data_IF_969690986702
#
_entry.id   IF_969690986702
#
_cell.length_a   1.000
_cell.length_b   1.000
_cell.length_c   1.000
_cell.angle_alpha   90.00
_cell.angle_beta   90.00
_cell.angle_gamma   90.00
#
_symmetry.space_group_name_H-M   'P 1'
#
loop_
_entity.id
_entity.type
_entity.pdbx_description
1 polymer ?
#
# COMPACT_ATOMS: atom_id res chain seq x y z
N UNK A 1 -2.27 -11.72 16.14
CA UNK A 1 -3.33 -10.71 16.48
C UNK A 1 -4.05 -11.50 17.87
N UNK A 2 -4.56 -12.85 17.28
CA UNK A 2 -5.35 -13.54 18.66
C UNK A 2 -3.88 -14.28 19.84
N UNK A 3 -2.39 -14.03 19.11
CA UNK A 3 -1.40 -14.45 20.23
C UNK A 3 -0.82 -12.99 20.47
N UNK A 4 -0.55 -11.91 19.78
CA UNK A 4 -0.29 -10.71 19.83
C UNK A 4 -1.03 -9.86 19.58
N UNK A 5 -2.31 -9.18 20.59
CA UNK A 5 -3.35 -8.30 19.72
C UNK A 5 -2.27 -6.52 19.65
N UNK A 6 -1.16 -6.38 20.12
CA UNK A 6 -0.85 -5.27 20.17
C UNK A 6 0.35 -5.79 18.08
N UNK A 7 0.00 -5.53 17.64
CA UNK A 7 0.60 -5.56 16.34
C UNK A 7 0.26 -4.99 15.12
N UNK A 8 1.38 -5.22 13.97
CA UNK A 8 1.47 -4.35 12.97
C UNK A 8 1.10 -5.40 11.91
N UNK A 9 0.33 -5.54 11.11
CA UNK A 9 -0.03 -6.22 9.90
C UNK A 9 0.27 -5.67 8.83
N UNK A 10 1.02 -6.81 7.65
CA UNK A 10 1.74 -6.00 6.17
C UNK A 10 0.70 -6.57 5.58
N UNK A 11 -0.34 -6.68 4.66
CA UNK A 11 -0.65 -7.14 3.53
C UNK A 11 -0.17 -6.45 2.26
N UNK A 12 0.95 -7.40 1.66
CA UNK A 12 1.74 -6.94 0.69
C UNK A 12 1.44 -7.59 -0.39
N UNK A 13 1.35 -6.61 -1.59
CA UNK A 13 0.43 -6.95 -2.91
C UNK A 13 -0.99 -7.40 -3.28
N UNK A 14 -1.48 -6.21 -2.26
CA UNK A 14 -3.15 -6.67 -2.26
C UNK A 14 -3.72 -6.92 -3.70
N UNK A 15 -3.80 -6.51 -4.69
CA UNK A 15 -3.80 -6.29 -5.87
C UNK A 15 -3.63 -7.97 -6.40
N UNK A 16 -2.86 -8.63 -6.16
CA UNK A 16 -3.07 -10.15 -6.11
C UNK A 16 -3.56 -11.26 -5.48
N UNK A 17 -4.46 -10.61 -4.36
CA UNK A 17 -4.68 -11.51 -3.37
C UNK A 17 -6.27 -12.32 -4.42
N UNK A 18 -7.11 -12.84 -3.80
CA UNK A 18 -7.94 -13.74 -4.55
C UNK A 18 -9.30 -12.67 -3.63
N UNK A 19 -10.33 -12.63 -4.55
CA UNK A 19 -11.56 -11.56 -4.28
C UNK A 19 -12.20 -11.88 -2.87
N UNK A 20 -12.16 -12.90 -2.36
CA UNK A 20 -12.82 -13.58 -1.24
C UNK A 20 -12.13 -12.70 0.29
N UNK A 21 -10.85 -12.58 -0.49
CA UNK A 21 -9.80 -11.88 0.41
C UNK A 21 -10.21 -10.38 1.04
N UNK A 22 -10.79 -9.63 -0.08
CA UNK A 22 -11.62 -8.84 0.36
C UNK A 22 -12.67 -8.62 1.80
N UNK A 23 -13.71 -9.68 1.25
CA UNK A 23 -14.87 -9.54 1.82
C UNK A 23 -14.48 -9.85 3.46
N UNK A 24 -13.42 -10.48 3.65
CA UNK A 24 -12.90 -10.69 5.16
C UNK A 24 -12.35 -9.65 5.53
N UNK A 25 -11.43 -8.49 4.75
CA UNK A 25 -10.97 -7.39 5.39
C UNK A 25 -11.61 -6.52 5.43
N UNK A 26 -12.99 -6.39 4.55
CA UNK A 26 -14.10 -5.59 5.07
C UNK A 26 -14.95 -5.90 6.27
N UNK A 27 -14.82 -6.84 6.47
CA UNK A 27 -15.04 -7.17 7.91
C UNK A 27 -14.22 -6.76 9.06
N UNK A 28 -13.03 -7.17 8.76
CA UNK A 28 -12.01 -6.70 10.28
C UNK A 28 -11.68 -5.29 10.17
N UNK A 29 -12.24 -4.52 8.97
CA UNK A 29 -11.68 -3.28 8.65
C UNK A 29 -13.60 -2.56 9.26
N UNK A 30 -14.64 -2.82 9.12
CA UNK A 30 -15.85 -2.34 9.67
C UNK A 30 -15.76 -2.75 11.02
N UNK A 31 -15.86 -3.84 11.50
CA UNK A 31 -16.28 -4.18 13.08
C UNK A 31 -14.86 -4.43 14.31
N UNK A 32 -13.38 -4.30 13.61
CA UNK A 32 -12.07 -4.43 14.33
C UNK A 32 -12.17 -5.90 14.66
N UNK A 33 -13.09 -6.55 13.79
CA UNK A 33 -12.84 -8.21 14.52
C UNK A 33 -13.32 -8.97 13.16
N UNK A 34 -13.39 -10.48 13.10
CA UNK A 34 -12.65 -11.46 12.49
C UNK A 34 -13.74 -12.46 13.57
N UNK A 35 -14.34 -13.48 12.87
CA UNK A 35 -15.19 -15.10 13.48
C UNK A 35 -13.99 -15.84 12.96
N UNK A 36 -13.27 -16.33 13.34
CA UNK A 36 -12.51 -17.39 12.04
C UNK A 36 -13.73 -18.52 12.25
N UNK A 37 -13.27 -19.81 11.06
CA UNK A 37 -14.59 -21.02 11.00
C UNK A 37 -15.00 -21.65 12.13
N UNK A 38 -14.13 -21.67 13.17
CA UNK A 38 -14.24 -22.47 14.70
C UNK A 38 -15.11 -21.51 15.22
N UNK A 39 -15.33 -20.54 15.01
CA UNK A 39 -16.50 -19.47 15.47
C UNK A 39 -15.63 -18.55 16.65
N UNK A 40 -14.37 -19.04 17.05
CA UNK A 40 -13.87 -17.90 17.71
C UNK A 40 -13.30 -16.22 17.15
N UNK A 41 -13.79 -15.52 18.21
CA UNK A 41 -13.76 -14.04 17.67
C UNK A 41 -12.03 -13.52 17.73
N UNK A 42 -11.07 -12.55 16.98
CA UNK A 42 -10.52 -12.68 17.07
C UNK A 42 -10.51 -10.40 16.77
N UNK A 43 -9.78 -10.46 18.10
CA UNK A 43 -10.11 -8.66 18.13
C UNK A 43 -8.74 -7.83 17.72
N UNK A 44 -9.15 -6.79 16.71
CA UNK A 44 -8.07 -6.13 15.67
C UNK A 44 -8.07 -4.49 16.34
N UNK A 45 -9.41 -4.46 16.99
CA UNK A 45 -9.56 -3.00 17.22
C UNK A 45 -8.04 -2.39 17.74
N UNK A 46 -6.46 -2.92 18.69
CA UNK A 46 -5.35 -2.34 18.63
C UNK A 46 -4.51 -2.81 18.02
N UNK A 47 -4.80 -2.72 16.50
CA UNK A 47 -3.85 -3.69 15.50
C UNK A 47 -3.70 -2.42 14.32
N UNK A 48 -2.60 -2.11 14.16
CA UNK A 48 -2.59 -1.62 12.55
C UNK A 48 -2.12 -2.14 11.59
N UNK A 49 -3.22 -1.85 10.29
CA UNK A 49 -2.97 -2.60 9.13
C UNK A 49 -2.66 -1.52 8.14
N UNK A 50 -1.51 -2.38 7.53
CA UNK A 50 -0.30 -1.49 6.37
C UNK A 50 -1.05 -2.15 5.02
N UNK A 51 -1.26 -2.51 3.87
CA UNK A 51 -1.85 -2.65 2.58
C UNK A 51 -0.44 -1.75 1.65
N UNK A 52 0.11 -2.71 0.73
CA UNK A 52 0.88 -2.17 -0.32
C UNK A 52 0.27 -2.62 -1.51
N UNK A 53 0.43 -2.17 -2.49
CA UNK A 53 0.21 -2.08 -4.13
C UNK A 53 0.63 -1.59 -5.10
N UNK A 54 1.33 -2.19 -5.96
CA UNK A 54 1.84 -1.99 -7.09
C UNK A 54 0.99 -1.06 -8.59
N UNK A 55 -0.54 -0.80 -7.86
CA UNK A 55 -1.07 -0.60 -8.94
C UNK A 55 -0.86 0.44 -9.57
N UNK A 56 -0.68 0.91 -10.90
CA UNK A 56 -0.73 2.12 -11.88
C UNK A 56 0.34 2.58 -11.67
N UNK A 57 1.50 1.81 -10.91
CA UNK A 57 3.07 2.14 -10.70
C UNK A 57 3.50 1.93 -12.39
N UNK A 58 4.17 3.31 -12.47
CA UNK A 58 5.16 2.70 -13.91
C UNK A 58 6.09 1.86 -13.91
N UNK A 59 6.26 0.65 -14.63
CA UNK A 59 7.07 -0.45 -14.99
C UNK A 59 8.33 0.38 -15.32
N UNK A 60 8.49 1.55 -15.90
CA UNK A 60 9.51 2.27 -15.83
C UNK A 60 9.16 4.00 -16.28
N UNK A 61 10.10 4.42 -16.33
CA UNK A 61 10.28 6.01 -15.84
C UNK A 61 10.19 6.86 -16.91
N UNK A 62 11.04 6.01 -18.29
CA UNK A 62 11.99 6.22 -19.42
C UNK A 62 11.20 7.43 -20.09
N UNK A 63 9.52 7.31 -20.65
CA UNK A 63 8.62 7.87 -20.66
C UNK A 63 8.45 9.63 -20.30
N UNK A 64 8.91 9.66 -19.47
CA UNK A 64 8.47 10.67 -17.95
C UNK A 64 10.52 11.76 -18.25
N UNK A 65 11.20 10.94 -18.86
CA UNK A 65 12.70 11.29 -18.69
C UNK A 65 13.38 11.44 -20.19
N UNK A 66 12.07 11.48 -20.80
CA UNK A 66 12.87 11.60 -22.69
C UNK A 66 13.62 13.01 -21.90
N UNK A 67 14.72 13.22 -22.58
CA UNK A 67 15.14 14.64 -23.10
C UNK A 67 15.91 15.14 -21.68
N UNK A 68 15.54 14.35 -20.21
CA UNK A 68 15.37 14.93 -18.77
C UNK A 68 16.14 13.75 -17.97
N UNK A 69 17.01 14.56 -17.17
CA UNK A 69 17.74 13.48 -16.08
C UNK A 69 17.01 13.54 -14.99
N UNK A 70 16.08 13.85 -14.64
CA UNK A 70 14.99 14.23 -13.38
C UNK A 70 13.73 14.26 -13.80
N UNK A 71 12.69 13.57 -12.79
CA UNK A 71 11.23 13.82 -12.82
C UNK A 71 10.95 14.89 -12.13
N UNK A 72 9.82 15.89 -13.44
CA UNK A 72 9.48 17.46 -12.80
C UNK A 72 8.72 16.93 -11.98
N UNK A 73 7.90 18.50 -11.05
CA UNK A 73 6.83 18.60 -10.08
C UNK A 73 5.67 18.04 -11.08
N UNK A 74 5.66 18.38 -12.76
CA UNK A 74 4.77 17.68 -13.40
C UNK A 74 4.11 16.68 -13.74
N UNK A 75 5.76 16.04 -13.73
CA UNK A 75 5.64 14.18 -14.45
C UNK A 75 4.92 13.87 -12.87
N UNK A 76 5.70 13.95 -11.83
CA UNK A 76 5.57 13.28 -10.11
C UNK A 76 3.54 13.55 -10.15
N UNK A 77 2.96 14.57 -10.36
CA UNK A 77 1.91 14.59 -10.53
C UNK A 77 0.59 13.85 -11.65
N UNK A 78 1.28 13.72 -12.49
CA UNK A 78 0.96 12.92 -13.54
C UNK A 78 0.75 11.54 -13.46
N UNK A 79 1.76 11.25 -12.60
CA UNK A 79 2.15 10.21 -11.86
C UNK A 79 1.54 9.46 -11.16
N UNK A 80 0.89 10.49 -10.26
CA UNK A 80 0.01 9.98 -8.57
C UNK A 80 -1.25 10.21 -9.29
N UNK A 81 -1.71 11.34 -10.27
CA UNK A 81 -3.38 10.90 -10.75
C UNK A 81 -3.70 9.67 -11.58
N UNK A 82 -2.48 9.01 -11.97
CA UNK A 82 -2.60 7.66 -12.92
C UNK A 82 -2.50 6.48 -11.82
N UNK A 83 -1.92 6.45 -10.76
CA UNK A 83 -2.09 5.92 -9.79
C UNK A 83 -3.08 6.23 -8.91
N UNK A 84 -3.78 7.03 -8.53
CA UNK A 84 -5.09 7.40 -7.93
C UNK A 84 -5.97 7.05 -9.09
N UNK A 85 -6.02 6.92 -10.30
CA UNK A 85 -7.37 6.20 -10.96
C UNK A 85 -7.45 5.04 -11.02
N UNK A 86 -6.38 4.42 -11.37
CA UNK A 86 -5.61 2.59 -11.22
C UNK A 86 -6.34 2.20 -9.83
N UNK A 87 -5.93 2.62 -8.73
CA UNK A 87 -6.84 2.03 -7.39
C UNK A 87 -8.00 2.63 -7.50
N UNK A 88 -8.48 3.39 -7.53
CA UNK A 88 -10.36 3.75 -7.81
C UNK A 88 -10.83 2.90 -8.74
N UNK A 89 -10.25 2.42 -10.23
CA UNK A 89 -10.85 1.72 -11.31
C UNK A 89 -11.10 0.21 -10.24
N UNK A 90 -9.73 0.09 -10.06
CA UNK A 90 -9.51 -1.69 -9.76
C UNK A 90 -10.10 -1.86 -8.11
N UNK A 91 -10.38 -1.60 -7.08
CA UNK A 91 -10.64 -1.15 -5.63
C UNK A 91 -11.75 -1.00 -5.72
N UNK A 92 -12.81 -1.76 -5.32
CA UNK A 92 -14.22 -1.18 -4.53
C UNK A 92 -14.14 0.07 -3.54
N UNK A 93 -15.53 1.02 -3.71
CA UNK A 93 -15.60 1.89 -3.15
C UNK A 93 -15.55 1.74 -1.35
N UNK A 94 -16.08 0.27 -1.62
CA UNK A 94 -16.32 0.07 0.07
C UNK A 94 -14.75 -0.22 0.76
N UNK A 95 -14.22 -0.96 0.32
CA UNK A 95 -12.77 -1.00 0.48
C UNK A 95 -12.26 0.46 0.84
N UNK A 96 -12.62 0.96 -0.22
CA UNK A 96 -11.37 2.43 -0.03
C UNK A 96 -11.81 3.06 0.61
N UNK A 97 -13.31 3.32 1.52
CA UNK A 97 -13.72 3.99 2.18
C UNK A 97 -13.58 3.52 3.75
N UNK A 98 -13.04 2.50 3.86
CA UNK A 98 -12.50 2.36 4.88
C UNK A 98 -11.09 2.20 5.59
N UNK A 99 -10.10 2.34 4.05
CA UNK A 99 -9.01 2.93 4.91
C UNK A 99 -8.54 4.78 5.24
N UNK A 100 -7.73 4.59 6.69
CA UNK A 100 -7.80 5.77 7.19
C UNK A 100 -7.06 6.78 5.78
N UNK A 101 -6.23 6.69 5.41
CA UNK A 101 -5.05 6.98 4.72
C UNK A 101 -4.88 6.51 3.41
N UNK A 102 -4.35 6.71 2.51
CA UNK A 102 -3.62 5.99 0.99
C UNK A 102 -2.44 6.61 0.84
N UNK A 103 -1.40 6.70 0.98
CA UNK A 103 -0.36 7.18 0.99
C UNK A 103 0.54 6.82 -0.63
N UNK A 104 0.72 7.61 -1.44
CA UNK A 104 1.66 7.35 -2.79
C UNK A 104 3.34 8.00 -2.79
N UNK A 105 3.86 6.41 -2.47
CA UNK A 105 5.25 6.60 -3.03
C UNK A 105 5.81 7.36 -3.59
N UNK A 106 6.71 8.30 -3.31
CA UNK A 106 7.62 8.96 -4.40
C UNK A 106 8.65 8.10 -4.96
N UNK A 107 8.79 8.24 -6.88
CA UNK A 107 10.07 7.73 -6.84
C UNK A 107 11.44 8.37 -6.47
N UNK A 108 11.73 7.52 -6.41
CA UNK A 108 13.52 7.60 -5.36
C UNK A 108 14.55 8.23 -6.54
N UNK A 109 14.63 9.48 -5.67
CA UNK A 109 15.92 10.48 -6.78
C UNK A 109 17.35 10.22 -6.21
N UNK A 110 17.90 10.72 -6.78
CA UNK A 110 19.72 9.91 -6.30
C UNK A 110 20.17 10.56 -5.04
N UNK A 111 19.66 11.55 -4.59
CA UNK A 111 20.18 11.89 -3.28
C UNK A 111 18.66 10.77 -1.59
N UNK A 112 17.98 10.32 -2.30
CA UNK A 112 17.43 9.58 -1.36
C UNK A 112 18.01 7.91 -1.63
N UNK A 113 18.70 7.53 -3.08
CA UNK A 113 19.16 6.91 -3.00
C UNK A 113 21.06 6.70 -2.21
N UNK A 114 21.50 7.42 -2.65
CA UNK A 114 22.81 7.97 -1.53
C UNK A 114 22.72 7.63 -0.37
N UNK A 115 21.41 8.10 0.47
CA UNK A 115 20.64 7.79 2.19
C UNK A 115 20.68 6.61 1.76
N UNK A 116 20.20 6.09 1.08
CA UNK A 116 19.39 4.23 1.09
C UNK A 116 21.06 3.43 0.82
N UNK A 117 21.88 3.69 -0.11
CA UNK A 117 23.41 3.37 0.66
C UNK A 117 23.98 3.37 1.16
N UNK A 118 24.15 4.52 1.95
CA UNK A 118 25.18 4.83 3.40
C UNK A 118 23.66 3.94 4.31
N UNK A 119 22.51 4.16 4.61
CA UNK A 119 21.94 2.88 5.34
C UNK A 119 22.25 1.32 5.32
N UNK A 120 22.59 1.37 4.27
CA UNK A 120 23.22 -0.26 4.07
C UNK A 120 24.78 -0.73 4.52
N UNK A 121 25.50 -0.14 4.20
CA UNK A 121 26.76 0.41 4.71
C UNK A 121 26.92 0.48 6.11
N UNK A 122 26.32 1.45 6.57
CA UNK A 122 26.56 0.97 8.16
C UNK A 122 25.44 0.26 9.18
N UNK A 123 24.70 -0.82 8.21
CA UNK A 123 24.09 -1.98 8.88
C UNK A 123 25.18 -3.51 8.78
N UNK A 124 26.30 -2.79 7.62
CA UNK A 124 27.14 -4.03 7.44
C UNK A 124 28.18 -3.93 8.58
#
# INVERSE_FOLDING_TARGET
VYKNPNSVILFDEIEKAHPDIFNIMLQILDEGRLTDTSGKLIDFTNTIIFLTSNLGCPNDYSKYLENKNYLSEIDIIEINKNIKLSITNYFKPELLNRLTNILIFNPLNINNLLIICDKFLNLL
#
